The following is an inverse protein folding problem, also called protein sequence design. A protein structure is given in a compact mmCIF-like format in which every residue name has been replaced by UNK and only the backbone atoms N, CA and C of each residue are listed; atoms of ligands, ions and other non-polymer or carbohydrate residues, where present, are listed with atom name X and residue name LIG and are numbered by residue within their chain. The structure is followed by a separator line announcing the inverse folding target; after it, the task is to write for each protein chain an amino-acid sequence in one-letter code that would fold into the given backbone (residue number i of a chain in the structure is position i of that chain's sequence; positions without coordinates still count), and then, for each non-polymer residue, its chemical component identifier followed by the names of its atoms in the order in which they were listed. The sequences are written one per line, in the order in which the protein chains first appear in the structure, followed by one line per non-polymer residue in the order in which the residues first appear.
data_IF_283976095541
#
_entry.id   IF_283976095541
#
_cell.length_a   1.000
_cell.length_b   1.000
_cell.length_c   1.000
_cell.angle_alpha   90.00
_cell.angle_beta   90.00
_cell.angle_gamma   90.00
#
_symmetry.space_group_name_H-M   'P 1'
#
loop_
_entity.id
_entity.type
_entity.pdbx_description
1 polymer ?
#
# COMPACT_ATOMS: atom_id res chain seq x y z
N UNK A 1 3.33 -6.50 -1.62
CA UNK A 1 4.05 -7.94 -0.72
C UNK A 1 3.37 -8.84 -0.53
N UNK A 2 2.81 -9.41 0.20
CA UNK A 2 2.20 -10.91 -0.05
C UNK A 2 2.10 -11.47 -1.23
N UNK A 3 1.68 -10.74 -1.93
CA UNK A 3 1.02 -11.17 -3.10
C UNK A 3 2.36 -11.49 -4.15
N UNK A 4 2.86 -10.62 -4.43
CA UNK A 4 4.16 -10.73 -4.96
C UNK A 4 4.72 -12.06 -4.05
N UNK A 5 5.26 -11.89 -2.95
CA UNK A 5 6.09 -13.06 -2.32
C UNK A 5 5.84 -14.52 -2.57
N UNK A 6 4.62 -14.10 -2.63
CA UNK A 6 3.70 -15.74 -2.25
C UNK A 6 3.38 -16.65 -4.31
N UNK A 7 3.53 -14.99 -5.25
CA UNK A 7 3.88 -15.66 -6.56
C UNK A 7 4.99 -15.69 -6.91
N UNK A 8 5.66 -15.64 -6.51
CA UNK A 8 7.52 -15.80 -6.49
C UNK A 8 8.35 -14.77 -6.98
N UNK A 9 7.11 -13.75 -7.09
CA UNK A 9 8.12 -12.23 -8.11
C UNK A 9 9.37 -11.82 -7.49
N UNK A 10 9.99 -12.15 -8.84
CA UNK A 10 11.55 -12.06 -8.68
C UNK A 10 11.50 -9.95 -8.45
N UNK A 11 12.27 -10.06 -7.33
CA UNK A 11 12.39 -8.20 -6.79
C UNK A 11 13.99 -8.23 -7.21
N UNK A 12 14.41 -8.47 -7.99
CA UNK A 12 15.87 -8.47 -8.27
C UNK A 12 15.75 -6.69 -8.25
N UNK A 13 16.52 -6.32 -7.68
CA UNK A 13 16.66 -4.95 -7.68
C UNK A 13 17.35 -4.21 -8.87
N UNK A 14 16.90 -4.09 -9.63
CA UNK A 14 17.62 -3.18 -10.98
C UNK A 14 18.61 -2.17 -10.53
N UNK A 15 19.36 -1.66 -10.80
CA UNK A 15 19.60 -0.33 -10.20
C UNK A 15 19.16 0.49 -11.18
N UNK A 16 18.09 1.10 -11.22
CA UNK A 16 17.88 1.86 -11.88
C UNK A 16 18.26 3.51 -11.86
N UNK A 17 18.90 3.89 -12.46
CA UNK A 17 19.63 5.24 -12.35
C UNK A 17 18.66 6.04 -11.58
N UNK A 18 18.92 6.88 -10.81
CA UNK A 18 18.18 7.97 -9.96
C UNK A 18 17.78 9.67 -10.95
N UNK A 19 18.65 9.76 -11.76
CA UNK A 19 18.66 10.32 -12.56
C UNK A 19 17.86 10.69 -14.09
N UNK A 20 17.29 9.13 -14.26
CA UNK A 20 16.01 9.13 -15.09
C UNK A 20 14.90 9.49 -14.45
N UNK A 21 14.62 8.88 -13.12
CA UNK A 21 13.28 9.48 -12.24
C UNK A 21 12.98 11.00 -12.19
N UNK A 22 14.16 11.27 -12.28
CA UNK A 22 14.14 13.00 -11.66
C UNK A 22 14.34 13.44 -12.78
N UNK A 23 14.65 13.13 -14.11
CA UNK A 23 13.99 13.92 -15.84
C UNK A 23 12.69 13.41 -15.64
N UNK A 24 11.95 12.50 -15.71
CA UNK A 24 11.01 12.27 -16.01
C UNK A 24 9.94 13.11 -15.30
N UNK A 25 10.09 12.89 -13.81
CA UNK A 25 9.04 14.11 -12.88
C UNK A 25 9.52 15.51 -12.97
N UNK A 26 10.70 16.38 -13.51
CA UNK A 26 10.92 17.85 -14.16
C UNK A 26 10.20 17.31 -15.48
N UNK A 27 10.18 16.65 -16.43
CA UNK A 27 9.54 16.83 -17.55
C UNK A 27 7.99 16.98 -17.23
N UNK A 28 7.54 16.24 -16.51
CA UNK A 28 5.94 15.92 -15.83
C UNK A 28 5.23 17.33 -15.17
N UNK A 29 6.50 17.66 -14.59
CA UNK A 29 5.88 19.27 -14.12
C UNK A 29 6.16 20.21 -15.02
N UNK A 30 6.60 20.25 -16.27
CA UNK A 30 6.87 20.98 -17.38
C UNK A 30 5.47 21.23 -18.70
N UNK A 31 5.47 19.80 -18.73
CA UNK A 31 4.32 19.72 -19.92
C UNK A 31 3.49 18.70 -19.42
N UNK A 32 2.78 18.41 -18.24
CA UNK A 32 1.51 17.82 -17.91
C UNK A 32 2.41 15.95 -17.82
N UNK A 33 1.04 15.57 -17.00
CA UNK A 33 1.22 13.93 -16.48
C UNK A 33 0.70 12.85 -18.21
N UNK A 34 0.09 14.07 -18.50
CA UNK A 34 -1.02 13.54 -19.99
C UNK A 34 0.15 13.41 -20.82
N UNK A 35 1.08 14.30 -21.11
CA UNK A 35 2.00 13.86 -22.37
C UNK A 35 3.02 12.24 -21.91
N UNK A 36 2.98 12.56 -20.70
CA UNK A 36 4.03 11.19 -20.41
C UNK A 36 2.98 10.03 -20.25
N UNK A 37 2.13 10.05 -20.44
CA UNK A 37 0.85 9.12 -20.38
C UNK A 37 0.46 8.79 -21.97
N UNK A 38 0.64 9.83 -22.65
CA UNK A 38 0.50 9.38 -24.38
C UNK A 38 1.94 8.36 -24.95
N UNK A 39 2.84 8.90 -23.98
CA UNK A 39 4.38 8.28 -24.25
C UNK A 39 4.46 6.70 -24.11
N UNK A 40 4.01 6.75 -23.15
CA UNK A 40 3.47 4.83 -22.20
C UNK A 40 2.69 4.79 -22.83
N UNK A 41 1.04 5.62 -23.76
CA UNK A 41 0.46 4.39 -24.55
C UNK A 41 1.04 4.12 -26.11
N UNK A 42 2.03 4.96 -26.61
CA UNK A 42 2.57 4.37 -27.47
C UNK A 42 3.72 3.51 -27.41
N UNK A 43 4.63 3.53 -26.19
CA UNK A 43 5.92 2.21 -25.78
C UNK A 43 5.00 1.14 -25.18
N UNK A 44 4.15 1.02 -24.91
CA UNK A 44 3.96 -0.13 -23.55
C UNK A 44 1.90 -0.06 -23.61
N UNK A 45 1.30 -0.18 -24.47
CA UNK A 45 -0.41 0.43 -24.67
C UNK A 45 -1.07 -0.50 -23.61
N UNK A 46 -0.62 -1.86 -23.34
CA UNK A 46 -1.40 -2.64 -23.10
C UNK A 46 -0.99 -2.65 -21.10
N UNK A 47 0.15 -2.34 -21.07
CA UNK A 47 0.35 -1.85 -19.55
C UNK A 47 -0.59 -0.76 -19.23
N UNK A 48 -0.57 0.44 -20.25
CA UNK A 48 -1.27 1.56 -20.42
C UNK A 48 -2.61 1.73 -19.62
N UNK A 49 -2.92 0.92 -20.80
CA UNK A 49 -4.52 0.10 -20.13
C UNK A 49 -5.15 0.21 -18.82
N UNK A 50 -4.38 -0.13 -18.48
CA UNK A 50 -4.09 -0.96 -16.98
C UNK A 50 -4.02 0.24 -15.62
N UNK A 51 -3.42 1.59 -16.31
CA UNK A 51 -3.03 2.37 -15.55
C UNK A 51 -3.93 3.35 -15.82
N UNK A 52 -4.36 4.49 -14.64
CA UNK A 52 -5.16 5.71 -14.51
C UNK A 52 -4.02 6.64 -15.34
N UNK A 53 -4.93 7.49 -16.37
CA UNK A 53 -3.69 8.70 -16.76
C UNK A 53 -3.26 9.56 -15.21
N UNK A 54 -4.08 9.99 -14.78
CA UNK A 54 -3.35 10.79 -13.68
C UNK A 54 -2.59 10.39 -12.45
N UNK A 55 -2.19 8.82 -12.70
CA UNK A 55 -1.84 7.90 -11.80
C UNK A 55 -0.37 8.09 -12.09
N UNK A 56 0.31 9.22 -11.97
CA UNK A 56 1.95 9.70 -12.77
C UNK A 56 2.87 8.88 -11.75
N UNK A 57 3.07 8.79 -10.74
CA UNK A 57 3.84 7.65 -10.44
C UNK A 57 4.14 6.31 -11.19
N UNK A 58 2.91 5.82 -11.39
CA UNK A 58 3.10 4.42 -12.30
C UNK A 58 3.32 4.62 -13.31
N UNK A 59 3.05 5.54 -14.20
CA UNK A 59 3.40 5.92 -15.53
C UNK A 59 5.00 6.71 -15.57
N UNK A 60 5.61 7.27 -14.51
CA UNK A 60 6.74 7.17 -14.40
C UNK A 60 7.51 5.78 -14.57
N UNK A 61 7.57 5.36 -13.46
CA UNK A 61 7.55 3.89 -13.26
C UNK A 61 8.28 2.95 -14.38
N UNK A 62 6.59 3.11 -15.08
CA UNK A 62 6.74 2.37 -16.59
C UNK A 62 8.04 2.74 -17.12
N UNK A 63 8.12 4.13 -17.64
CA UNK A 63 8.90 4.88 -18.61
C UNK A 63 10.14 4.79 -17.83
N UNK A 64 10.49 4.88 -16.84
CA UNK A 64 11.81 4.62 -15.84
C UNK A 64 11.72 2.97 -15.95
N UNK A 65 11.74 2.16 -16.27
CA UNK A 65 12.32 1.28 -16.35
C UNK A 65 12.35 0.44 -18.13
N UNK A 66 11.89 0.85 -18.70
CA UNK A 66 11.97 1.56 -20.18
C UNK A 66 13.22 1.57 -20.77
N UNK A 67 13.62 3.50 -20.17
CA UNK A 67 14.42 3.85 -20.71
C UNK A 67 15.88 3.50 -20.19
N UNK A 68 15.69 2.70 -18.77
CA UNK A 68 16.98 1.78 -18.21
C UNK A 68 16.90 0.85 -18.77
N UNK A 69 15.87 -0.26 -19.19
CA UNK A 69 16.36 -1.23 -19.67
C UNK A 69 15.98 -1.67 -21.18
N UNK A 70 15.11 -0.85 -22.12
CA UNK A 70 14.21 -1.55 -23.37
C UNK A 70 13.07 -2.42 -22.80
N UNK A 71 12.99 -2.86 -21.56
CA UNK A 71 12.07 -3.83 -21.08
C UNK A 71 10.77 -3.15 -20.81
N UNK A 72 9.45 -3.22 -21.65
CA UNK A 72 7.77 -3.13 -21.30
C UNK A 72 7.79 -3.34 -19.70
N UNK A 73 7.10 -2.85 -19.28
CA UNK A 73 6.01 -2.83 -17.87
C UNK A 73 5.08 -4.63 -18.21
N UNK A 74 4.57 -4.41 -19.00
CA UNK A 74 3.60 -5.60 -19.43
C UNK A 74 4.69 -6.67 -19.58
N UNK A 75 5.50 -6.79 -20.50
CA UNK A 75 6.67 -8.50 -20.30
C UNK A 75 6.71 -8.87 -18.77
N UNK A 76 7.49 -7.78 -18.39
CA UNK A 76 7.49 -7.85 -16.83
C UNK A 76 6.54 -8.33 -16.08
N UNK A 77 5.90 -7.73 -16.22
CA UNK A 77 4.40 -8.40 -15.37
C UNK A 77 3.85 -9.87 -15.42
N UNK A 78 4.33 -10.21 -17.22
CA UNK A 78 3.66 -11.93 -17.83
C UNK A 78 4.87 -12.55 -17.30
N UNK A 79 5.80 -12.34 -17.21
CA UNK A 79 7.33 -13.22 -17.11
C UNK A 79 7.07 -13.33 -15.42
N UNK A 80 6.87 -12.49 -14.46
CA UNK A 80 6.70 -12.65 -13.08
C UNK A 80 5.55 -13.10 -13.04
N UNK A 81 4.60 -13.92 -13.54
CA UNK A 81 3.70 -14.36 -13.76
C UNK A 81 3.38 -16.05 -13.84
N UNK A 82 4.60 -16.37 -14.69
CA UNK A 82 4.94 -17.51 -15.53
C UNK A 82 5.62 -18.68 -14.42
N UNK A 83 6.21 -18.28 -13.66
CA UNK A 83 6.59 -19.26 -12.08
C UNK A 83 5.28 -19.78 -11.44
N UNK A 84 5.43 -20.78 -11.24
CA UNK A 84 4.73 -21.61 -10.36
C UNK A 84 4.73 -21.38 -9.09
N UNK A 85 3.83 -21.24 -7.90
CA UNK A 85 3.85 -20.31 -6.90
C UNK A 85 4.55 -20.98 -6.02
N UNK A 86 6.07 -20.83 -5.66
CA UNK A 86 6.99 -21.17 -4.59
C UNK A 86 6.63 -21.97 -3.47
N UNK A 87 5.51 -21.26 -2.74
CA UNK A 87 4.83 -21.10 -1.54
C UNK A 87 3.47 -22.12 -1.68
N UNK A 88 2.77 -22.85 -1.16
CA UNK A 88 1.60 -23.25 -0.73
C UNK A 88 1.20 -22.33 0.33
N UNK A 89 0.09 -21.77 0.75
CA UNK A 89 -0.04 -20.49 1.42
C UNK A 89 -1.71 -20.89 1.62
N UNK A 90 -2.11 -20.68 3.04
CA UNK A 90 -3.30 -20.38 3.99
C UNK A 90 -3.30 -19.20 3.95
N UNK A 91 -4.37 -18.25 3.34
CA UNK A 91 -4.72 -16.66 3.72
C UNK A 91 -5.84 -16.46 4.87
N UNK A 92 -5.54 -15.78 5.83
CA UNK A 92 -7.26 -15.85 6.90
C UNK A 92 -7.03 -14.13 6.84
N UNK A 93 -7.94 -13.73 6.56
CA UNK A 93 -8.43 -12.63 6.19
C UNK A 93 -9.24 -12.01 7.45
N UNK A 94 -8.75 -11.37 8.86
CA UNK A 94 -9.34 -10.68 9.84
C UNK A 94 -10.70 -9.89 9.31
N UNK A 95 -11.63 -9.61 9.81
CA UNK A 95 -12.77 -8.35 9.62
C UNK A 95 -13.82 -8.36 10.47
N UNK A 96 -14.25 -7.18 10.87
CA UNK A 96 -15.35 -7.46 11.47
C UNK A 96 -16.93 -7.38 10.54
N UNK A 97 -17.75 -8.10 11.13
CA UNK A 97 -19.09 -8.41 10.13
C UNK A 97 -19.74 -6.79 9.85
N UNK A 98 -19.94 -6.79 11.56
CA UNK A 98 -20.31 -5.46 11.79
C UNK A 98 -19.08 -4.21 11.15
N UNK A 99 -19.83 -3.22 10.21
CA UNK A 99 -18.96 -1.70 9.84
C UNK A 99 -18.53 -1.34 11.12
N UNK A 100 -19.97 -1.02 11.95
CA UNK A 100 -19.59 0.12 13.37
C UNK A 100 -19.05 -0.91 13.89
N UNK A 101 -18.71 -1.72 14.64
CA UNK A 101 -17.98 -2.44 15.46
C UNK A 101 -16.66 -2.44 15.00
N UNK A 102 -16.09 -2.30 13.65
CA UNK A 102 -14.80 -2.34 13.37
C UNK A 102 -14.50 -0.61 13.33
N UNK A 103 -15.39 0.07 13.24
CA UNK A 103 -15.07 2.13 13.11
C UNK A 103 -14.44 2.24 14.54
N UNK A 104 -15.94 1.52 15.74
CA UNK A 104 -15.21 1.84 16.65
C UNK A 104 -13.43 0.97 17.15
N UNK A 105 -13.65 0.23 17.13
CA UNK A 105 -12.12 -0.87 17.47
C UNK A 105 -11.02 0.07 16.51
N UNK A 106 -11.05 0.76 15.62
CA UNK A 106 -10.04 1.66 15.27
C UNK A 106 -10.24 2.87 15.83
N UNK A 107 -11.37 3.58 16.18
CA UNK A 107 -10.93 4.78 17.21
C UNK A 107 -10.70 4.80 18.44
N UNK A 108 -11.05 3.52 18.68
CA UNK A 108 -10.18 3.13 20.36
C UNK A 108 -8.93 2.84 20.26
N UNK A 109 -8.25 2.08 19.16
CA UNK A 109 -6.71 1.99 18.87
C UNK A 109 -5.87 3.41 18.38
N UNK A 110 -7.02 4.25 17.60
CA UNK A 110 -5.94 5.42 17.62
C UNK A 110 -6.09 6.44 19.27
N UNK A 111 -6.77 6.43 20.23
CA UNK A 111 -7.08 7.22 21.17
C UNK A 111 -5.77 6.24 21.89
N UNK A 112 -5.54 4.88 22.17
CA UNK A 112 -4.87 4.14 22.69
C UNK A 112 -3.43 4.38 22.23
N UNK A 113 -3.28 4.74 21.13
CA UNK A 113 -1.96 4.86 20.52
C UNK A 113 -1.52 6.70 20.56
N UNK A 114 -2.34 7.19 20.99
CA UNK A 114 -1.74 8.81 21.06
C UNK A 114 -1.80 8.97 22.75
N UNK A 115 -2.66 7.83 23.64
CA UNK A 115 -2.11 7.48 25.33
C UNK A 115 -0.48 7.14 25.52
N UNK A 116 -0.06 5.92 24.41
CA UNK A 116 0.88 5.48 24.24
C UNK A 116 2.11 6.09 23.79
N UNK A 117 2.32 6.85 23.34
CA UNK A 117 3.11 7.95 23.05
C UNK A 117 3.36 7.78 21.90
N UNK A 118 2.47 7.77 20.71
CA UNK A 118 2.55 7.71 19.11
C UNK A 118 3.11 9.17 19.00
N UNK A 119 2.59 10.32 20.15
CA UNK A 119 2.97 11.67 19.46
C UNK A 119 4.57 12.17 19.11
N UNK A 120 5.27 11.26 20.30
CA UNK A 120 6.81 10.70 20.22
C UNK A 120 7.70 10.29 19.31
N UNK A 121 7.22 9.69 18.74
CA UNK A 121 6.80 8.69 17.25
C UNK A 121 6.94 9.73 16.10
N UNK A 122 6.20 10.24 16.43
CA UNK A 122 5.51 10.85 15.18
C UNK A 122 6.27 12.61 15.19
N UNK A 123 6.67 13.19 16.06
CA UNK A 123 7.78 14.49 16.34
C UNK A 123 9.14 13.84 15.53
N UNK A 124 9.81 12.49 16.59
CA UNK A 124 10.53 12.23 15.41
C UNK A 124 10.99 12.34 14.29
N UNK A 125 9.84 11.68 13.38
CA UNK A 125 9.53 11.37 11.86
C UNK A 125 9.75 12.73 11.36
N UNK A 126 8.53 13.86 12.28
CA UNK A 126 8.65 14.93 11.87
C UNK A 126 9.72 15.84 11.42
N UNK A 127 10.68 15.81 12.78
CA UNK A 127 11.78 16.38 12.72
C UNK A 127 12.66 16.16 11.73
N UNK A 128 12.79 14.49 11.39
CA UNK A 128 13.80 14.41 10.25
C UNK A 128 13.20 14.02 8.94
N UNK A 129 12.14 14.38 8.32
CA UNK A 129 11.27 14.25 7.70
C UNK A 129 11.50 14.15 5.99
N UNK A 130 13.10 14.94 6.18
CA UNK A 130 13.98 14.79 4.55
C UNK A 130 14.31 13.50 4.64
N UNK A 131 15.25 13.03 5.58
CA UNK A 131 15.66 11.74 5.59
C UNK A 131 14.75 10.41 5.77
N UNK A 132 13.58 10.57 6.64
CA UNK A 132 12.81 9.62 6.92
C UNK A 132 11.35 9.72 5.64
N UNK A 133 11.72 9.79 4.36
CA UNK A 133 10.72 10.39 3.57
C UNK A 133 9.40 9.31 3.26
N UNK A 134 9.16 8.02 3.10
CA UNK A 134 8.42 7.25 3.16
C UNK A 134 7.98 7.21 4.75
N UNK A 135 8.44 6.99 5.74
CA UNK A 135 7.38 7.59 7.45
C UNK A 135 6.89 9.07 7.55
N UNK A 136 7.69 9.51 6.59
CA UNK A 136 6.96 11.06 6.72
C UNK A 136 5.36 10.98 6.32
N UNK A 137 5.40 9.78 5.33
CA UNK A 137 4.03 9.54 4.44
C UNK A 137 2.71 8.44 5.10
N UNK A 138 3.75 8.05 6.22
CA UNK A 138 2.63 7.11 6.41
C UNK A 138 1.58 7.56 7.26
N UNK A 139 0.63 6.83 7.58
CA UNK A 139 -0.69 7.16 8.32
C UNK A 139 -0.44 6.35 9.31
N UNK A 140 -0.48 7.74 10.80
CA UNK A 140 -0.16 7.41 12.14
C UNK A 140 1.05 8.90 12.45
N UNK A 141 1.54 9.23 11.66
CA UNK A 141 2.55 10.30 11.94
C UNK A 141 2.28 11.66 11.10
N UNK A 142 1.86 11.65 9.85
CA UNK A 142 1.52 12.94 9.37
C UNK A 142 0.47 13.55 9.00
N UNK A 143 -0.41 12.93 10.27
CA UNK A 143 -1.65 13.54 10.66
C UNK A 143 -1.42 14.45 11.98
N UNK A 144 -0.09 13.98 12.27
CA UNK A 144 -0.09 15.10 13.88
C UNK A 144 1.33 16.21 13.05
N UNK A 145 1.18 16.68 11.70
CA UNK A 145 2.40 17.20 11.73
C UNK A 145 1.55 19.07 11.47
N UNK A 146 0.58 18.93 11.14
CA UNK A 146 -0.08 20.38 11.42
C UNK A 146 -0.30 20.88 13.33
N UNK A 147 -0.23 20.01 14.47
CA UNK A 147 -0.20 19.93 15.63
C UNK A 147 1.51 20.68 15.72
N UNK A 148 2.38 19.80 15.38
CA UNK A 148 4.01 20.35 15.55
C UNK A 148 4.04 21.58 14.84
N UNK A 149 3.49 22.23 13.91
CA UNK A 149 3.30 23.55 13.24
C UNK A 149 2.91 24.20 13.99
N UNK A 150 2.04 24.15 15.10
CA UNK A 150 0.63 24.75 15.86
C UNK A 150 -0.28 25.32 14.74
N UNK A 151 -0.84 24.70 13.73
CA UNK A 151 -1.85 25.08 12.92
C UNK A 151 -3.07 24.54 13.03
N UNK A 152 -2.99 23.11 13.71
CA UNK A 152 -4.06 22.52 14.40
C UNK A 152 -4.26 22.15 15.49
N UNK A 153 -5.21 21.78 16.65
CA UNK A 153 -5.33 21.17 17.54
C UNK A 153 -4.70 19.65 17.47
N UNK A 154 -4.71 19.17 18.70
CA UNK A 154 -4.25 17.37 18.80
C UNK A 154 -5.82 16.75 18.50
N UNK A 155 -6.74 17.54 19.02
CA UNK A 155 -8.18 16.75 18.98
C UNK A 155 -7.86 16.50 17.47
N UNK A 156 -8.49 17.67 16.57
CA UNK A 156 -8.30 17.56 15.43
C UNK A 156 -7.99 16.41 14.66
N UNK A 157 -6.24 16.54 14.42
CA UNK A 157 -4.85 15.19 14.27
C UNK A 157 -5.56 14.49 14.57
N UNK A 158 -6.06 13.97 15.59
CA UNK A 158 -6.64 12.58 16.26
C UNK A 158 -7.65 11.98 15.08
N UNK A 159 -8.87 13.06 15.11
CA UNK A 159 -9.97 12.50 14.20
C UNK A 159 -9.69 12.53 12.77
N UNK A 160 -8.73 13.19 12.14
CA UNK A 160 -7.99 12.95 10.94
C UNK A 160 -7.57 11.33 11.15
N UNK A 161 -6.47 11.54 11.96
CA UNK A 161 -6.15 10.03 11.81
C UNK A 161 -7.22 8.95 11.86
N UNK A 162 -7.99 9.16 12.62
CA UNK A 162 -8.86 7.82 12.42
C UNK A 162 -9.50 7.56 11.06
N UNK A 163 -10.06 8.66 10.82
CA UNK A 163 -10.70 9.05 9.74
C UNK A 163 -9.74 8.35 8.49
N UNK A 164 -8.80 8.79 8.54
CA UNK A 164 -6.92 8.13 7.37
C UNK A 164 -7.20 6.72 7.59
N UNK A 165 -6.98 5.92 8.81
CA UNK A 165 -7.08 4.67 9.44
C UNK A 165 -8.27 4.30 8.58
N UNK A 166 -9.62 4.75 9.09
CA UNK A 166 -11.12 3.85 8.54
C UNK A 166 -10.82 3.79 7.07
N UNK A 167 -10.20 4.63 6.29
CA UNK A 167 -10.41 4.78 4.79
C UNK A 167 -9.35 3.80 4.35
N UNK A 168 -8.30 3.78 5.12
CA UNK A 168 -7.31 2.56 4.96
C UNK A 168 -7.81 1.14 5.13
N UNK A 169 -8.50 1.09 6.38
CA UNK A 169 -9.12 -0.19 6.41
C UNK A 169 -10.28 -0.89 5.10
N UNK A 170 -10.53 0.50 4.89
CA UNK A 170 -11.79 0.02 3.02
C UNK A 170 -11.05 0.17 2.09
N UNK A 171 -9.54 0.41 2.05
CA UNK A 171 -9.07 0.06 1.02
C UNK A 171 -8.52 -1.55 1.35
N UNK A 172 -7.82 -1.81 2.19
CA UNK A 172 -7.40 -3.10 2.36
C UNK A 172 -8.46 -4.18 2.32
N UNK A 173 -9.37 -3.62 2.28
CA UNK A 173 -10.75 -4.89 2.60
C UNK A 173 -11.16 -5.04 1.01
N UNK A 174 -11.24 -4.03 0.47
CA UNK A 174 -11.09 -3.84 -1.28
C UNK A 174 -10.38 -4.50 -1.92
N UNK A 175 -9.07 -4.35 -1.44
CA UNK A 175 -7.94 -5.05 -1.89
C UNK A 175 -7.85 -6.71 -1.61
N UNK A 176 -8.03 -7.62 -0.72
CA UNK A 176 -7.99 -9.02 -0.07
C UNK A 176 -9.35 -9.53 -0.44
N UNK A 177 -10.53 -8.81 -1.13
CA UNK A 177 -11.50 -9.59 -1.86
C UNK A 177 -11.52 -9.40 -2.98
N UNK A 178 -10.44 -9.24 -3.65
CA UNK A 178 -9.82 -9.78 -4.75
C UNK A 178 -9.36 -10.89 -5.16
N UNK A 179 -8.64 -11.08 -4.17
CA UNK A 179 -7.74 -12.84 -3.81
C UNK A 179 -8.52 -13.27 -3.41
N UNK A 180 -8.42 -14.32 -4.30
CA UNK A 180 -9.59 -15.72 -4.77
C UNK A 180 -8.94 -16.74 -3.38
N UNK A 181 -8.02 -16.92 -2.24
CA UNK A 181 -7.87 -17.93 -2.18
C UNK A 181 -8.04 -17.30 -0.26
N UNK A 182 -8.36 -15.98 0.01
CA UNK A 182 -8.15 -15.58 1.07
C UNK A 182 -9.79 -16.13 1.88
N UNK A 183 -9.79 -16.93 2.74
CA UNK A 183 -10.49 -17.46 3.91
C UNK A 183 -10.95 -16.44 5.16
N UNK A 184 -12.10 -15.83 4.95
CA UNK A 184 -12.62 -14.77 5.67
C UNK A 184 -13.22 -14.58 7.45
N UNK A 185 -12.50 -14.26 8.02
CA UNK A 185 -12.73 -14.60 9.67
C UNK A 185 -13.35 -13.47 10.17
N UNK A 186 -14.46 -13.63 10.74
CA UNK A 186 -15.19 -12.10 11.45
C UNK A 186 -15.17 -12.26 13.27
N UNK A 187 -13.90 -11.22 13.62
CA UNK A 187 -13.85 -11.15 14.54
C UNK A 187 -14.97 -10.90 16.13
N UNK A 188 -16.39 -10.59 15.51
CA UNK A 188 -17.21 -10.68 16.32
C UNK A 188 -18.16 -11.68 15.63
N UNK A 189 -17.83 -12.47 15.11
CA UNK A 189 -18.26 -14.00 15.94
C UNK A 189 -17.63 -14.92 16.89
N UNK A 190 -18.63 -16.06 17.85
CA UNK A 190 -18.28 -16.19 18.45
C UNK A 190 -16.74 -17.87 17.86
N UNK A 191 -16.15 -18.52 18.40
CA UNK A 191 -15.28 -19.07 17.83
C UNK A 191 -14.26 -19.16 17.00
N UNK A 192 -14.09 -17.64 16.82
CA UNK A 192 -13.18 -17.19 15.62
C UNK A 192 -11.81 -17.94 15.56
N UNK A 193 -11.62 -17.96 16.67
CA UNK A 193 -9.85 -18.41 17.20
C UNK A 193 -9.94 -20.04 17.25
N UNK A 194 -11.03 -20.91 17.64
CA UNK A 194 -11.25 -21.87 16.81
C UNK A 194 -11.40 -23.06 15.65
N UNK A 195 -11.56 -21.96 15.04
CA UNK A 195 -12.27 -21.86 13.55
C UNK A 195 -10.95 -21.47 12.53
N UNK A 196 -10.22 -20.38 13.40
CA UNK A 196 -8.56 -20.13 12.74
C UNK A 196 -7.41 -21.59 12.56
N UNK A 197 -7.79 -22.27 13.82
CA UNK A 197 -7.14 -23.24 14.57
C UNK A 197 -7.51 -24.26 13.52
N UNK A 198 -8.74 -24.75 12.93
CA UNK A 198 -9.13 -25.59 12.18
C UNK A 198 -8.34 -25.82 10.94
N UNK A 199 -8.53 -24.40 10.51
CA UNK A 199 -8.28 -24.48 9.04
C UNK A 199 -6.95 -23.88 9.29
N UNK A 200 -5.79 -23.87 10.02
CA UNK A 200 -4.30 -23.88 9.84
C UNK A 200 -4.26 -25.63 10.06
N UNK A 201 -4.60 -26.13 10.93
CA UNK A 201 -4.43 -27.41 11.38
C UNK A 201 -4.92 -28.62 9.41
N UNK A 202 -5.78 -28.36 9.20
CA UNK A 202 -6.02 -28.84 7.74
C UNK A 202 -5.08 -28.42 6.52
N UNK A 203 -4.53 -27.41 6.67
CA UNK A 203 -3.98 -26.77 5.76
C UNK A 203 -2.50 -27.86 6.33
N UNK A 204 -1.88 -27.84 7.42
CA UNK A 204 -0.83 -28.87 7.49
C UNK A 204 -0.83 -30.11 7.41
N UNK A 205 -1.95 -30.69 7.17
CA UNK A 205 -2.46 -32.26 6.77
C UNK A 205 -2.04 -32.34 5.48
N UNK A 206 -2.90 -31.53 4.55
CA UNK A 206 -2.86 -31.54 3.38
C UNK A 206 -1.51 -31.17 2.66
#
# INVERSE_FOLDING_TARGET
YITSLLNGMNFAPEKIDPAIRARLQARADAVGGAALYAQLQSIDPDYAAQVHPNNLPRVIRALELYEATGRKMSAERISARAAEPPYRSLCLCLTCRDRAALYDRIGRRVDLMVKNGVLDEAKQVYDHRESYRTAAQAIGYKEFFPYFEGTAPLEECTEKLKQATRNYAKRQLTWFRRQNDAVWLYIDEENVIERACSLVREFLQN
#
